data_IF_324507359259
#
_entry.id   IF_324507359259
#
_cell.length_a   1.000
_cell.length_b   1.000
_cell.length_c   1.000
_cell.angle_alpha   90.00
_cell.angle_beta   90.00
_cell.angle_gamma   90.00
#
_symmetry.space_group_name_H-M   'P 1'
#
loop_
_entity.id
_entity.type
_entity.pdbx_description
1 polymer ?
#
# COMPACT_ATOMS: atom_id res chain seq x y z
N UNK A 1 -17.88 -17.79 -4.34
CA UNK A 1 -16.71 -18.02 -5.28
C UNK A 1 -16.09 -17.16 -4.57
N UNK A 2 -14.82 -17.64 -4.47
CA UNK A 2 -13.68 -17.38 -3.71
C UNK A 2 -12.99 -16.40 -4.89
N UNK A 3 -13.62 -14.73 -4.72
CA UNK A 3 -12.68 -13.64 -5.78
C UNK A 3 -11.22 -13.32 -4.67
N UNK A 4 -10.53 -14.00 -5.19
CA UNK A 4 -9.18 -14.08 -4.60
C UNK A 4 -8.46 -13.15 -6.07
N UNK A 5 -8.03 -12.31 -5.85
CA UNK A 5 -7.15 -11.09 -7.09
C UNK A 5 -5.84 -12.14 -6.80
N UNK A 6 -5.33 -12.18 -8.37
CA UNK A 6 -3.92 -13.15 -8.37
C UNK A 6 -3.15 -12.15 -7.36
N UNK A 7 -1.59 -13.27 -6.74
CA UNK A 7 -1.05 -12.35 -6.10
C UNK A 7 -0.20 -11.12 -6.84
N UNK A 8 0.47 -10.93 -8.08
CA UNK A 8 0.89 -10.80 -8.94
C UNK A 8 0.02 -9.14 -9.16
N UNK A 9 -0.99 -9.11 -9.26
CA UNK A 9 -1.99 -7.89 -9.51
C UNK A 9 -2.15 -7.56 -8.20
N UNK A 10 -1.72 -7.89 -6.95
CA UNK A 10 -2.24 -7.36 -5.57
C UNK A 10 -1.14 -6.72 -5.43
N UNK A 11 -0.34 -7.35 -5.79
CA UNK A 11 1.24 -6.79 -5.44
C UNK A 11 1.41 -5.48 -6.29
N UNK A 12 0.62 -5.27 -7.66
CA UNK A 12 0.68 -3.95 -8.66
C UNK A 12 -0.08 -2.83 -8.00
N UNK A 13 -1.40 -3.63 -7.47
CA UNK A 13 -2.29 -2.63 -7.01
C UNK A 13 -1.63 -1.94 -5.68
N UNK A 14 -0.80 -2.41 -4.63
CA UNK A 14 -0.21 -2.26 -3.50
C UNK A 14 0.97 -0.87 -4.08
N UNK A 15 1.35 -0.78 -5.09
CA UNK A 15 2.90 -0.28 -5.72
C UNK A 15 2.32 0.58 -6.23
N UNK A 16 1.15 0.59 -7.29
CA UNK A 16 0.27 1.93 -7.69
C UNK A 16 -0.26 2.66 -6.92
N UNK A 17 -0.81 2.30 -5.47
CA UNK A 17 -1.29 2.90 -4.47
C UNK A 17 -0.30 3.53 -3.14
N UNK A 18 1.05 2.58 -3.23
CA UNK A 18 2.08 4.02 -2.90
C UNK A 18 2.43 4.67 -3.96
N UNK A 19 2.30 4.58 -4.95
CA UNK A 19 3.29 5.37 -5.89
C UNK A 19 2.32 7.27 -6.05
N UNK A 20 1.01 6.73 -6.17
CA UNK A 20 -0.55 7.40 -6.15
C UNK A 20 -0.41 8.27 -4.70
N UNK A 21 -0.04 7.71 -3.36
CA UNK A 21 -0.06 8.49 -2.65
C UNK A 21 1.20 8.97 -2.07
N UNK A 22 2.37 8.63 -2.37
CA UNK A 22 3.80 9.72 -2.80
C UNK A 22 3.44 11.10 -3.43
N UNK A 23 3.02 10.82 -4.73
CA UNK A 23 2.46 11.79 -5.21
C UNK A 23 1.85 12.39 -4.68
N UNK A 24 0.44 12.34 -4.27
CA UNK A 24 -0.41 13.08 -3.32
C UNK A 24 -0.02 13.82 -2.34
N UNK A 25 1.03 13.36 -1.75
CA UNK A 25 1.83 13.58 -0.74
C UNK A 25 2.94 14.95 -0.66
N UNK A 26 3.67 14.31 -2.15
CA UNK A 26 4.74 15.75 -2.49
C UNK A 26 3.85 16.92 -3.43
N UNK A 27 2.57 16.74 -3.56
CA UNK A 27 1.29 18.22 -3.88
C UNK A 27 1.46 18.72 -2.87
N UNK A 28 0.51 17.82 -1.58
CA UNK A 28 0.15 18.34 -0.51
C UNK A 28 0.98 19.31 0.20
N UNK A 29 2.34 18.44 0.11
CA UNK A 29 3.37 19.28 1.15
C UNK A 29 3.72 20.53 0.57
N UNK A 30 3.81 20.79 -1.16
CA UNK A 30 3.96 21.59 -1.67
C UNK A 30 3.20 23.04 -1.54
N UNK A 31 1.61 22.66 -1.57
CA UNK A 31 0.35 23.22 -1.51
C UNK A 31 0.16 24.23 0.22
N UNK A 32 0.83 23.46 1.11
CA UNK A 32 0.29 23.36 2.50
C UNK A 32 1.29 23.68 3.51
N UNK A 33 1.90 24.01 3.75
CA UNK A 33 2.67 23.58 5.45
C UNK A 33 2.00 22.99 6.36
N UNK A 34 2.10 21.69 6.07
CA UNK A 34 1.90 20.55 6.67
C UNK A 34 2.72 20.18 7.97
N UNK A 35 2.45 20.28 8.95
CA UNK A 35 2.97 20.18 10.39
C UNK A 35 3.41 18.63 10.24
N UNK A 36 4.44 18.26 11.37
CA UNK A 36 5.03 16.54 10.94
C UNK A 36 4.32 16.00 11.58
N UNK A 37 3.29 16.32 12.66
CA UNK A 37 2.00 15.99 13.00
C UNK A 37 1.24 14.83 11.94
N UNK A 38 0.47 15.99 11.49
CA UNK A 38 -0.35 15.95 9.95
C UNK A 38 0.64 14.77 9.30
N UNK A 39 2.12 14.79 9.23
CA UNK A 39 2.48 13.98 8.30
C UNK A 39 2.25 12.20 8.38
N UNK A 40 2.62 12.10 9.89
CA UNK A 40 2.98 10.94 10.66
C UNK A 40 1.35 10.07 10.90
N UNK A 41 0.46 11.12 10.90
CA UNK A 41 -0.93 10.49 10.85
C UNK A 41 -1.54 10.28 9.44
N UNK A 42 -0.83 10.88 8.59
CA UNK A 42 -1.03 10.64 7.18
C UNK A 42 -0.61 9.69 6.85
N UNK A 43 0.81 9.52 6.87
CA UNK A 43 1.02 8.15 6.79
C UNK A 43 0.63 7.06 7.20
N UNK A 44 0.24 6.98 8.66
CA UNK A 44 -0.31 5.85 9.27
C UNK A 44 -1.50 5.61 9.14
N UNK A 45 -2.64 6.37 8.68
CA UNK A 45 -3.69 6.23 7.98
C UNK A 45 -3.55 5.63 6.39
N UNK A 46 -2.42 5.71 5.25
CA UNK A 46 -2.48 5.26 4.05
C UNK A 46 -1.87 3.87 4.38
N UNK A 47 -0.98 3.75 5.01
CA UNK A 47 -0.64 2.00 5.81
C UNK A 47 -2.22 1.14 6.29
N UNK A 48 -2.65 1.65 7.51
CA UNK A 48 -3.95 0.83 7.81
C UNK A 48 -4.81 1.11 7.02
N UNK A 49 -5.05 1.19 5.55
CA UNK A 49 -6.10 1.09 4.46
C UNK A 49 -5.39 -0.40 3.70
N UNK A 50 -3.78 0.07 3.48
CA UNK A 50 -3.30 -1.38 2.99
C UNK A 50 -3.35 -2.39 3.68
N UNK A 51 -3.20 -2.01 5.03
CA UNK A 51 -3.74 -2.95 6.44
C UNK A 51 -4.82 -4.23 6.33
N UNK A 52 -5.56 -3.33 6.32
CA UNK A 52 -7.09 -3.46 6.28
C UNK A 52 -7.35 -4.34 4.90
N UNK A 53 -7.48 -3.87 3.69
CA UNK A 53 -7.57 -4.95 2.50
C UNK A 53 -6.52 -5.86 2.41
N UNK A 54 -5.66 -6.19 3.40
CA UNK A 54 -4.92 -7.73 3.23
C UNK A 54 -5.57 -8.58 4.26
N UNK A 55 -5.92 -7.52 5.65
CA UNK A 55 -6.44 -8.07 6.24
C UNK A 55 -8.21 -9.31 5.99
N UNK A 56 -9.03 -8.13 4.96
CA UNK A 56 -10.20 -8.96 4.66
C UNK A 56 -9.95 -9.87 3.18
N UNK A 57 -8.36 -10.41 3.67
CA UNK A 57 -8.30 -11.50 2.44
C UNK A 57 -8.81 -10.33 0.91
N UNK A 58 -9.26 -9.36 0.71
CA UNK A 58 -9.25 -8.42 -1.07
C UNK A 58 -7.80 -8.74 -1.09
N UNK A 59 -6.59 -8.47 -1.17
CA UNK A 59 -5.31 -8.61 -1.39
C UNK A 59 -4.59 -9.52 -0.58
N UNK A 60 -3.90 -10.26 -2.02
CA UNK A 60 -3.05 -11.50 -1.31
C UNK A 60 -1.67 -11.38 -1.73
N UNK A 61 -0.94 -9.73 -1.53
CA UNK A 61 0.58 -9.81 -1.92
C UNK A 61 1.33 -10.86 -1.95
N UNK A 62 1.99 -11.34 -2.50
CA UNK A 62 3.34 -12.51 -2.71
C UNK A 62 4.65 -11.40 -2.74
N UNK A 63 4.39 -10.24 -2.36
CA UNK A 63 5.89 -9.46 -2.37
C UNK A 63 6.19 -9.40 -3.43
N UNK A 64 5.98 -9.51 -4.62
CA UNK A 64 7.10 -10.22 -5.88
C UNK A 64 7.76 -11.29 -5.83
N UNK A 65 7.31 -12.67 -4.74
CA UNK A 65 8.04 -13.52 -4.39
C UNK A 65 9.46 -13.44 -3.70
N UNK A 66 9.75 -12.35 -2.89
CA UNK A 66 10.85 -12.08 -2.09
C UNK A 66 10.58 -12.53 -0.70
N UNK A 67 9.07 -12.95 -0.19
CA UNK A 67 9.15 -13.96 0.86
C UNK A 67 8.64 -15.67 0.40
N UNK A 68 8.80 -15.32 -0.60
CA UNK A 68 9.11 -16.80 -1.10
C UNK A 68 10.54 -17.38 -1.47
N UNK A 69 11.59 -17.58 -0.85
CA UNK A 69 12.38 -18.41 -0.87
C UNK A 69 12.09 -20.08 -1.35
N UNK A 70 12.80 -19.76 -2.11
CA UNK A 70 12.92 -21.44 -2.99
C UNK A 70 13.11 -22.46 -1.81
N UNK A 71 12.54 -23.45 -1.50
CA UNK A 71 12.82 -24.82 -0.83
C UNK A 71 13.89 -25.26 -2.16
N UNK A 72 15.19 -24.96 -1.80
CA UNK A 72 16.49 -25.75 -2.45
C UNK A 72 16.36 -27.42 -1.77
#
# INVERSE_FOLDING_TARGET
>A
MKLRIPPLASDILICLYAVTTLYIRFKLENETPVSAMNSIVMGACFVLIIWVLIKFKVLNPNWFGLFGSKKG
#
